data_IF_015245453509
#
_entry.id   IF_015245453509
#
_cell.length_a   1.000
_cell.length_b   1.000
_cell.length_c   1.000
_cell.angle_alpha   90.00
_cell.angle_beta   90.00
_cell.angle_gamma   90.00
#
_symmetry.space_group_name_H-M   'P 1'
#
loop_
_entity.id
_entity.type
_entity.pdbx_description
1 polymer ?
#
# COMPACT_ATOMS: atom_id res chain seq x y z
N UNK A 1 -5.65 16.99 19.08
CA UNK A 1 -6.28 15.97 18.54
C UNK A 1 -5.67 14.64 18.07
N UNK A 2 -5.41 13.60 18.55
CA UNK A 2 -4.82 12.15 18.10
C UNK A 2 -5.00 12.24 16.63
N UNK A 3 -4.44 12.36 15.74
CA UNK A 3 -4.84 11.29 14.38
C UNK A 3 -5.14 9.60 14.42
N UNK A 4 -6.40 9.31 14.07
CA UNK A 4 -7.14 7.94 14.24
C UNK A 4 -5.69 6.94 13.54
N UNK A 5 -5.31 6.05 14.40
CA UNK A 5 -4.30 5.58 14.01
C UNK A 5 -4.94 3.96 13.30
N UNK A 6 -4.26 3.35 12.53
CA UNK A 6 -4.86 2.47 11.78
C UNK A 6 -3.71 1.24 11.19
N UNK A 7 -4.03 0.02 11.25
CA UNK A 7 -3.03 -1.24 10.39
C UNK A 7 -3.65 -0.83 8.44
N UNK A 8 -2.85 -1.44 7.50
CA UNK A 8 -3.24 -1.38 6.73
C UNK A 8 -3.22 -3.23 6.44
N UNK A 9 -4.13 -3.45 5.67
CA UNK A 9 -4.48 -4.88 5.06
C UNK A 9 -4.47 -5.34 3.92
N UNK A 10 -4.20 -5.90 3.26
CA UNK A 10 -5.23 -6.43 2.06
C UNK A 10 -6.30 -6.82 2.47
N UNK A 11 -7.43 -6.90 1.24
CA UNK A 11 -8.75 -7.65 0.91
C UNK A 11 -9.09 -7.91 -0.67
N UNK A 12 -9.77 -8.50 -0.97
CA UNK A 12 -10.19 -8.89 -2.00
C UNK A 12 -10.80 -8.37 -3.13
N UNK A 13 -10.40 -7.95 -4.23
CA UNK A 13 -11.53 -7.31 -4.94
C UNK A 13 -13.30 -7.38 -5.04
N UNK A 14 -13.86 -6.81 -4.89
CA UNK A 14 -15.12 -6.98 -5.20
C UNK A 14 -16.11 -7.94 -6.06
N UNK A 15 -16.22 -8.99 -5.58
CA UNK A 15 -16.62 -10.20 -6.38
C UNK A 15 -15.75 -11.62 -6.66
N UNK A 16 -14.76 -11.28 -5.88
CA UNK A 16 -13.50 -12.30 -6.12
C UNK A 16 -13.67 -12.86 -4.99
N UNK A 17 -13.20 -14.34 -5.37
CA UNK A 17 -13.19 -15.05 -4.32
C UNK A 17 -12.11 -15.13 -3.18
N UNK A 18 -11.55 -15.19 -2.30
CA UNK A 18 -10.50 -15.04 -0.74
C UNK A 18 -9.35 -15.48 -1.69
N UNK A 19 -8.22 -14.87 -2.20
CA UNK A 19 -7.12 -15.47 -2.64
C UNK A 19 -6.21 -15.60 -1.10
N UNK A 20 -5.02 -15.93 -1.69
CA UNK A 20 -4.20 -16.40 -0.63
C UNK A 20 -3.55 -15.47 -0.15
N UNK A 21 -3.91 -14.01 -0.82
CA UNK A 21 -3.20 -13.19 -0.18
C UNK A 21 -3.58 -12.30 0.47
N UNK A 22 -5.17 -12.39 0.46
CA UNK A 22 -6.19 -11.77 1.95
C UNK A 22 -5.60 -11.79 3.17
N UNK A 23 -6.40 -10.65 3.95
CA UNK A 23 -5.93 -10.61 5.11
C UNK A 23 -4.57 -10.53 5.69
N UNK A 24 -3.60 -10.23 4.71
CA UNK A 24 -2.09 -9.81 4.69
C UNK A 24 -1.65 -8.52 5.11
N UNK A 25 -1.05 -7.94 5.92
CA UNK A 25 -0.79 -6.55 6.90
C UNK A 25 0.26 -6.81 5.80
N UNK A 26 0.42 -5.14 5.72
CA UNK A 26 1.68 -4.10 5.41
C UNK A 26 3.19 -4.27 6.44
N UNK A 27 3.63 -4.44 6.63
CA UNK A 27 5.18 -4.42 7.44
C UNK A 27 6.36 -3.97 6.29
N UNK A 28 6.83 -3.24 7.09
CA UNK A 28 8.47 -2.85 6.41
C UNK A 28 9.43 -3.95 6.63
N UNK A 29 9.70 -4.34 5.10
CA UNK A 29 10.98 -5.50 5.30
C UNK A 29 11.96 -4.95 6.36
N UNK A 30 12.34 -4.36 6.67
CA UNK A 30 13.85 -4.24 7.53
C UNK A 30 15.12 -4.57 6.90
N UNK A 31 16.22 -4.06 7.42
CA UNK A 31 17.31 -4.60 7.06
C UNK A 31 18.44 -3.56 5.73
N UNK A 32 17.52 -2.87 5.84
CA UNK A 32 18.74 -1.23 4.88
C UNK A 32 17.65 -1.88 3.33
N UNK A 33 16.28 -2.61 3.38
CA UNK A 33 15.92 -2.18 2.27
C UNK A 33 14.08 -1.67 2.83
N UNK A 34 13.63 -0.90 2.15
CA UNK A 34 12.31 -0.06 1.73
C UNK A 34 11.37 -0.43 1.66
N UNK A 35 11.64 -1.80 0.93
CA UNK A 35 10.63 -2.74 0.42
C UNK A 35 9.03 -3.09 1.13
N UNK A 36 7.99 -2.93 1.38
CA UNK A 36 6.93 -3.51 1.79
C UNK A 36 6.54 -4.66 1.52
N UNK A 37 6.60 -5.72 2.56
CA UNK A 37 6.06 -7.36 2.26
C UNK A 37 4.98 -6.99 3.51
N UNK A 38 3.90 -8.48 2.95
CA UNK A 38 2.70 -8.99 2.90
C UNK A 38 2.96 -10.00 4.27
N UNK A 39 2.32 -10.04 5.31
CA UNK A 39 2.71 -11.15 6.15
C UNK A 39 1.52 -10.46 7.11
N UNK A 40 0.57 -12.64 7.96
CA UNK A 40 -0.93 -12.75 8.15
C UNK A 40 -0.49 -12.06 9.55
N UNK A 41 0.44 -11.71 10.18
CA UNK A 41 0.54 -10.96 11.69
C UNK A 41 0.68 -9.50 11.63
N UNK A 42 -0.45 -8.85 12.30
CA UNK A 42 -0.03 -7.61 12.61
C UNK A 42 1.37 -6.76 12.92
N UNK A 43 1.11 -5.93 12.37
CA UNK A 43 3.00 -5.68 12.33
C UNK A 43 2.94 -4.60 13.98
N UNK A 44 3.66 -4.88 14.86
CA UNK A 44 3.96 -4.75 15.94
C UNK A 44 4.21 -3.48 16.31
N UNK A 45 5.16 -3.09 15.09
CA UNK A 45 6.12 -1.81 15.56
C UNK A 45 5.39 -0.22 14.51
N UNK A 46 5.03 -0.87 13.31
CA UNK A 46 4.24 0.35 12.52
C UNK A 46 2.57 0.55 12.44
N UNK A 47 2.56 1.67 12.64
CA UNK A 47 1.21 2.27 12.39
C UNK A 47 0.94 3.29 11.98
N UNK A 48 -0.11 2.92 10.75
CA UNK A 48 -0.49 4.19 9.81
C UNK A 48 -1.28 5.30 10.25
N UNK A 49 -1.16 6.68 10.49
CA UNK A 49 -2.23 7.54 10.05
C UNK A 49 -2.00 8.30 9.24
N UNK A 50 -3.18 8.98 8.94
CA UNK A 50 -3.06 9.93 7.72
C UNK A 50 -2.54 11.15 8.29
N UNK A 51 -1.55 11.83 7.49
CA UNK A 51 -1.36 13.46 7.44
C UNK A 51 -1.16 13.82 6.32
N UNK A 52 -2.65 14.57 6.39
CA UNK A 52 -3.38 15.32 5.00
C UNK A 52 -3.74 14.05 4.54
N UNK A 53 -2.85 14.12 2.87
CA UNK A 53 -3.35 13.02 2.12
C UNK A 53 -2.53 12.31 1.63
N UNK A 54 -1.33 12.00 3.11
CA UNK A 54 -0.29 11.15 3.12
C UNK A 54 -0.42 10.22 3.99
N UNK A 55 0.27 8.70 3.70
CA UNK A 55 0.43 7.72 4.76
C UNK A 55 1.24 7.91 5.61
N UNK A 56 1.33 8.19 6.80
CA UNK A 56 2.68 8.36 7.74
C UNK A 56 2.58 7.77 8.98
N UNK A 57 3.60 6.46 9.10
CA UNK A 57 4.19 6.09 10.28
C UNK A 57 5.27 5.77 11.43
N UNK A 58 4.99 6.55 12.76
CA UNK A 58 5.82 6.79 13.35
C UNK A 58 6.04 5.79 14.49
N UNK A 59 7.58 5.67 14.33
CA UNK A 59 8.19 4.70 15.45
C UNK A 59 7.56 4.57 16.79
N UNK A 60 7.22 3.40 17.45
CA UNK A 60 7.04 3.27 18.49
C UNK A 60 8.26 3.11 19.63
N UNK A 61 9.82 2.91 18.69
CA UNK A 61 10.86 2.83 19.91
C UNK A 61 11.50 4.13 19.47
N UNK A 62 11.79 4.92 18.67
CA UNK A 62 12.70 6.10 17.93
C UNK A 62 11.35 7.49 17.63
N UNK A 63 11.40 7.93 19.09
CA UNK A 63 10.87 9.58 19.11
C UNK A 63 11.20 9.87 17.94
N UNK A 64 10.86 10.39 17.09
CA UNK A 64 11.24 11.72 15.67
C UNK A 64 11.47 10.75 14.36
N UNK A 65 11.60 9.50 14.61
CA UNK A 65 11.14 8.62 13.15
C UNK A 65 10.25 8.42 12.78
N UNK A 66 9.79 9.09 11.58
CA UNK A 66 8.75 8.85 10.99
C UNK A 66 8.98 8.59 9.41
N UNK A 67 7.95 7.58 8.93
CA UNK A 67 8.24 6.69 7.55
C UNK A 67 6.82 6.98 6.74
N UNK A 68 6.67 6.82 5.64
CA UNK A 68 5.86 7.02 4.55
C UNK A 68 5.41 6.54 3.67
N UNK A 69 4.12 6.26 3.22
CA UNK A 69 3.82 5.52 2.19
C UNK A 69 4.62 5.88 0.73
N UNK A 70 5.19 5.44 0.15
CA UNK A 70 6.10 6.12 -1.04
C UNK A 70 5.77 5.17 -2.49
N UNK A 71 4.92 5.76 -3.53
CA UNK A 71 4.96 5.53 -5.19
C UNK A 71 6.07 5.81 -5.10
N UNK A 72 7.33 4.43 -5.42
CA UNK A 72 8.42 4.95 -6.53
C UNK A 72 7.96 4.60 -7.94
N UNK A 73 8.21 5.29 -8.90
CA UNK A 73 8.26 4.77 -10.01
C UNK A 73 9.82 4.31 -10.76
N UNK A 74 9.98 3.72 -11.61
CA UNK A 74 11.31 2.93 -12.29
C UNK A 74 11.77 4.04 -13.18
N UNK A 75 12.08 5.30 -13.13
CA UNK A 75 12.53 6.15 -14.65
C UNK A 75 11.70 7.02 -14.73
N UNK A 76 11.85 7.16 -15.62
CA UNK A 76 11.34 8.66 -16.67
C UNK A 76 9.88 8.25 -16.96
N UNK A 77 9.68 6.87 -16.87
CA UNK A 77 8.45 6.52 -17.67
C UNK A 77 7.54 5.23 -16.84
N UNK A 78 6.21 5.34 -16.31
CA UNK A 78 5.69 4.83 -16.01
C UNK A 78 6.15 3.17 -16.29
N UNK A 79 6.20 2.06 -15.61
CA UNK A 79 6.09 0.45 -15.82
C UNK A 79 4.69 -0.21 -15.38
N UNK A 80 4.14 -1.51 -15.69
CA UNK A 80 3.03 -1.54 -15.98
C UNK A 80 2.80 -1.77 -14.09
N UNK A 81 3.61 -1.84 -13.90
CA UNK A 81 3.81 -1.85 -12.11
C UNK A 81 4.78 -1.61 -11.58
N UNK A 82 5.03 -0.82 -10.46
CA UNK A 82 5.43 0.48 -9.77
C UNK A 82 5.69 -0.22 -7.54
N UNK A 83 6.69 0.01 -7.74
CA UNK A 83 7.14 -0.51 -6.43
C UNK A 83 6.56 0.30 -5.44
N UNK A 84 5.95 -0.05 -4.20
CA UNK A 84 5.97 0.44 -2.91
C UNK A 84 6.84 0.22 -1.97
N UNK A 85 7.15 1.40 -1.34
CA UNK A 85 7.96 1.47 -0.06
C UNK A 85 7.64 2.20 0.76
N UNK A 86 8.05 2.37 2.10
CA UNK A 86 7.84 2.64 3.75
C UNK A 86 9.58 3.30 3.43
N UNK A 87 9.08 5.02 3.48
CA UNK A 87 10.56 5.39 3.30
C UNK A 87 10.45 5.99 4.67
N UNK A 88 11.53 6.44 5.52
CA UNK A 88 11.81 7.85 6.30
C UNK A 88 12.44 8.84 5.53
N UNK A 89 10.73 9.97 6.22
CA UNK A 89 10.94 11.15 5.86
C UNK A 89 10.26 11.10 4.43
N UNK A 90 9.84 10.59 3.07
CA UNK A 90 9.30 10.36 2.46
C UNK A 90 7.73 9.64 2.08
N UNK A 91 7.22 10.44 1.31
CA UNK A 91 5.62 9.46 1.43
C UNK A 91 4.93 10.63 0.01
N UNK A 92 4.45 9.52 -0.18
CA UNK A 92 3.44 9.88 -1.69
C UNK A 92 2.44 10.55 -1.16
N UNK A 93 1.99 11.74 -1.71
CA UNK A 93 0.75 12.69 -1.94
C UNK A 93 -0.74 12.06 -2.39
N UNK A 94 -1.72 12.26 -2.21
CA UNK A 94 -3.08 11.75 -2.89
C UNK A 94 -3.26 10.14 -2.49
N UNK A 95 -2.74 9.84 -1.41
CA UNK A 95 -3.72 9.13 -0.88
C UNK A 95 -4.95 9.25 -0.14
N UNK A 96 -5.82 8.61 -0.33
CA UNK A 96 -6.93 8.72 -0.25
C UNK A 96 -8.13 7.37 0.52
N UNK A 97 -8.76 7.75 1.53
CA UNK A 97 -9.36 6.17 1.46
C UNK A 97 -10.55 6.18 1.47
N UNK A 98 -11.27 5.74 0.01
CA UNK A 98 -12.61 5.70 -0.82
C UNK A 98 -13.53 4.42 -0.18
N UNK A 99 -14.93 4.68 -0.02
CA UNK A 99 -15.95 3.95 0.39
C UNK A 99 -15.96 3.42 1.56
N UNK A 100 -17.19 3.32 1.86
CA UNK A 100 -17.17 2.87 3.77
C UNK A 100 -17.74 4.42 3.99
N UNK A 101 -18.76 3.81 4.74
CA UNK A 101 -18.96 5.26 6.07
C UNK A 101 -17.61 5.24 7.10
N UNK A 102 -17.22 6.40 7.97
CA UNK A 102 -16.15 6.75 8.48
C UNK A 102 -16.43 5.35 9.27
N UNK A 103 -15.58 4.80 9.76
CA UNK A 103 -15.47 3.91 10.23
C UNK A 103 -16.01 1.90 10.30
N UNK A 104 -16.19 2.17 8.71
CA UNK A 104 -16.81 1.06 8.09
C UNK A 104 -15.68 -0.04 7.65
N UNK A 105 -15.90 -1.10 7.38
CA UNK A 105 -14.78 -2.05 7.31
C UNK A 105 -14.45 -2.42 6.07
N UNK A 106 -14.59 -1.26 5.33
CA UNK A 106 -14.39 -1.26 3.53
C UNK A 106 -13.98 -0.21 2.81
N UNK A 107 -12.86 0.76 3.53
CA UNK A 107 -12.18 2.18 3.63
C UNK A 107 -11.40 1.40 2.07
N UNK A 108 -11.30 1.64 0.94
CA UNK A 108 -10.02 1.55 0.09
C UNK A 108 -8.67 2.53 -0.13
N UNK A 109 -7.58 1.71 -0.03
CA UNK A 109 -6.58 2.84 -0.41
C UNK A 109 -6.71 2.99 -1.61
N UNK A 110 -7.67 4.12 -2.62
CA UNK A 110 -6.59 4.67 -3.79
C UNK A 110 -5.76 5.75 -4.06
N UNK A 111 -4.96 5.62 -5.28
CA UNK A 111 -4.09 6.98 -5.58
C UNK A 111 -4.98 7.76 -6.47
N UNK A 112 -4.93 9.05 -6.72
CA UNK A 112 -5.42 9.93 -7.21
C UNK A 112 -3.92 10.35 -7.99
N UNK A 113 -3.66 9.37 -8.48
CA UNK A 113 -2.44 9.73 -9.43
C UNK A 113 -2.67 10.39 -10.93
N UNK A 114 -2.68 11.33 -11.61
CA UNK A 114 -3.02 11.77 -12.97
C UNK A 114 -2.20 12.05 -13.74
N UNK A 115 -1.85 11.88 -14.81
CA UNK A 115 -0.90 12.77 -15.78
C UNK A 115 -1.56 12.77 -17.20
N UNK A 116 -0.84 14.11 -17.63
CA UNK A 116 -1.76 14.65 -18.92
C UNK A 116 -2.89 13.99 -18.97
N UNK A 117 -3.94 13.88 -18.19
CA UNK A 117 -5.11 14.22 -17.63
C UNK A 117 -5.73 12.61 -17.65
N UNK A 118 -4.94 11.67 -17.86
CA UNK A 118 -5.33 10.41 -18.03
C UNK A 118 -4.98 9.78 -15.89
N UNK A 119 -5.90 9.44 -15.79
CA UNK A 119 -5.68 8.34 -14.42
C UNK A 119 -5.39 7.39 -14.46
N UNK A 120 -3.56 7.50 -14.05
CA UNK A 120 -2.15 6.37 -14.12
C UNK A 120 -2.41 5.64 -13.50
N UNK A 121 -3.06 5.57 -11.99
CA UNK A 121 -3.60 4.55 -11.07
C UNK A 121 -4.70 3.83 -11.66
N UNK A 122 -4.41 2.63 -11.27
CA UNK A 122 -5.11 1.60 -11.79
C UNK A 122 -5.64 0.05 -10.71
N UNK A 123 -4.65 0.46 -9.60
CA UNK A 123 -5.08 -0.39 -8.50
C UNK A 123 -3.86 -0.74 -7.80
N UNK A 124 -3.93 -1.75 -6.57
CA UNK A 124 -2.95 -2.57 -6.17
C UNK A 124 -3.07 -3.91 -6.66
N UNK A 125 -1.57 -4.85 -6.27
CA UNK A 125 -1.13 -5.55 -6.82
C UNK A 125 -0.10 -6.22 -5.68
N UNK A 126 -0.27 -7.51 -5.33
CA UNK A 126 0.40 -8.04 -4.72
C UNK A 126 1.25 -9.47 -5.29
N UNK A 127 2.64 -9.73 -5.15
CA UNK A 127 3.54 -10.18 -6.35
C UNK A 127 4.35 -11.37 -5.45
N UNK A 128 4.29 -12.88 -5.43
CA UNK A 128 5.75 -13.36 -4.80
C UNK A 128 7.05 -12.54 -5.68
N UNK A 129 7.70 -12.31 -4.83
CA UNK A 129 9.09 -11.53 -5.76
C UNK A 129 10.23 -12.47 -4.51
N UNK A 130 11.00 -11.61 -5.07
CA UNK A 130 12.47 -12.47 -4.77
C UNK A 130 12.96 -12.65 -3.36
N UNK A 131 12.68 -12.23 -2.34
CA UNK A 131 13.00 -12.25 -0.88
C UNK A 131 11.71 -13.22 0.07
N UNK A 132 11.05 -14.12 -0.78
CA UNK A 132 10.22 -15.30 -0.55
C UNK A 132 9.30 -14.84 0.64
N UNK A 133 8.74 -13.27 0.63
CA UNK A 133 7.06 -13.00 0.90
C UNK A 133 7.02 -11.96 -0.44
N UNK A 134 5.59 -12.21 -0.37
CA UNK A 134 4.68 -11.10 -0.95
C UNK A 134 5.01 -9.75 -0.92
N UNK A 135 5.22 -9.23 -2.19
CA UNK A 135 5.47 -7.59 -1.89
C UNK A 135 4.74 -7.00 -2.64
N UNK A 136 3.65 -5.49 -2.02
CA UNK A 136 3.09 -4.95 -2.53
C UNK A 136 3.33 -3.89 -3.69
N UNK A 137 3.08 -4.26 -5.11
CA UNK A 137 2.99 -3.03 -5.76
C UNK A 137 2.10 -2.46 -6.87
N UNK A 138 1.73 -1.09 -6.89
CA UNK A 138 0.78 -0.47 -7.79
C UNK A 138 0.73 -0.48 -8.92
N UNK A 139 -0.30 -0.58 -9.75
CA UNK A 139 -0.72 -0.86 -10.73
C UNK A 139 -0.82 0.15 -11.67
N UNK A 140 -0.04 0.47 -12.80
CA UNK A 140 -0.20 2.09 -13.69
C UNK A 140 -1.12 1.57 -14.88
N UNK A 141 -1.59 2.46 -15.64
CA UNK A 141 -2.45 2.68 -17.13
C UNK A 141 -1.31 1.96 -17.78
N UNK A 142 -0.35 1.86 -17.73
CA UNK A 142 0.74 0.69 -18.54
C UNK A 142 -0.10 -0.45 -18.52
N UNK A 143 0.20 -1.04 -17.95
CA UNK A 143 -0.54 -2.74 -17.56
C UNK A 143 -1.99 -2.99 -18.18
N UNK A 144 -1.85 -2.94 -19.79
CA UNK A 144 -3.12 -3.51 -20.68
C UNK A 144 -3.16 -5.10 -20.62
N UNK A 145 -2.60 -5.78 -19.97
CA UNK A 145 -2.67 -7.03 -20.31
C UNK A 145 -2.81 -7.51 -19.21
N UNK A 146 -2.55 -9.00 -19.39
CA UNK A 146 -3.39 -10.23 -18.11
C UNK A 146 -1.81 -9.78 -16.77
N UNK A 147 -2.34 -10.06 -15.56
CA UNK A 147 -1.35 -10.58 -14.63
C UNK A 147 -0.46 -11.26 -14.53
N UNK A 148 0.57 -11.33 -14.46
CA UNK A 148 1.76 -13.05 -14.34
C UNK A 148 1.14 -13.39 -13.44
N UNK A 149 1.07 -14.61 -13.34
CA UNK A 149 0.81 -15.45 -12.61
C UNK A 149 0.86 -15.92 -11.55
N UNK A 150 2.18 -14.93 -11.03
CA UNK A 150 2.96 -14.99 -9.43
C UNK A 150 2.55 -13.45 -8.57
N UNK A 151 1.36 -13.11 -9.31
CA UNK A 151 0.71 -11.72 -8.86
C UNK A 151 -0.58 -12.03 -8.97
N UNK A 152 -1.31 -11.35 -7.87
CA UNK A 152 -3.00 -10.83 -7.85
C UNK A 152 -3.14 -9.72 -7.54
N UNK A 153 -4.71 -9.27 -8.16
CA UNK A 153 -4.82 -7.80 -7.61
C UNK A 153 -5.54 -7.94 -6.17
N UNK A 154 -5.69 -7.11 -5.78
CA UNK A 154 -6.06 -6.95 -4.63
C UNK A 154 -6.24 -5.61 -4.20
N UNK A 155 -7.46 -5.12 -3.16
CA UNK A 155 -7.44 -3.59 -2.64
C UNK A 155 -6.54 -4.07 -1.21
N UNK A 156 -6.50 -2.59 -1.11
CA UNK A 156 -5.91 -2.32 0.63
C UNK A 156 -7.09 -1.87 1.57
N UNK A 157 -7.46 -2.26 2.62
CA UNK A 157 -8.24 -1.32 3.72
C UNK A 157 -7.71 -1.23 4.61
N UNK A 158 -7.60 -0.42 5.89
CA UNK A 158 -7.47 0.29 6.84
C UNK A 158 -7.95 -0.65 7.72
N UNK A 159 -7.44 -0.75 8.85
CA UNK A 159 -8.10 -1.88 9.92
C UNK A 159 -7.91 -0.45 11.14
N UNK A 160 -8.72 -0.16 12.22
CA UNK A 160 -8.64 1.01 12.72
C UNK A 160 -8.31 0.60 13.94
N UNK A 161 -7.62 1.27 15.03
CA UNK A 161 -6.77 0.75 15.95
C UNK A 161 -7.59 1.30 17.27
#
# INVERSE_FOLDING_TARGET
MASKQFFLKTAPLPDEEPSQYTNLYLRHFGSGMDSIVLTPGQPKFIKGHMDGSRITFNSASHEGRKWGLALRKDGEQYAGWEKVEIVEREGSDKLLFTGGEEGSVKEVLECEEEFAEEKVWKGWMVCDWAHGYPQLFWVTHKLNGELPSFCHRVQIVREML
#
